data_IF_413147733880
#
_entry.id   IF_413147733880
#
_cell.length_a   1.000
_cell.length_b   1.000
_cell.length_c   1.000
_cell.angle_alpha   90.00
_cell.angle_beta   90.00
_cell.angle_gamma   90.00
#
_symmetry.space_group_name_H-M   'P 1'
#
loop_
_entity.id
_entity.type
_entity.pdbx_description
1 polymer ?
#
# COMPACT_ATOMS: atom_id res chain seq x y z
N UNK A 1 -46.37 49.68 32.06
CA UNK A 1 -45.53 50.39 33.11
C UNK A 1 -46.57 50.31 34.86
N UNK A 2 -46.03 49.90 35.42
CA UNK A 2 -44.58 50.21 35.83
C UNK A 2 -43.55 48.60 36.16
N UNK A 3 -42.38 48.53 36.12
CA UNK A 3 -40.88 48.92 36.23
C UNK A 3 -40.39 48.80 37.56
N UNK A 4 -38.97 47.40 37.31
CA UNK A 4 -38.41 47.73 38.61
C UNK A 4 -38.34 46.12 38.79
N UNK A 5 -37.17 45.74 38.62
CA UNK A 5 -35.82 45.92 38.67
C UNK A 5 -34.59 44.71 38.83
N UNK A 6 -33.70 44.79 37.98
CA UNK A 6 -32.29 43.94 37.77
C UNK A 6 -31.56 43.81 38.77
N UNK A 7 -31.24 42.82 39.80
CA UNK A 7 -30.46 42.65 40.89
C UNK A 7 -29.82 41.28 40.90
N UNK A 8 -28.32 41.48 40.13
CA UNK A 8 -26.88 41.13 39.82
C UNK A 8 -26.64 40.40 41.43
N UNK A 9 -26.30 38.86 41.44
CA UNK A 9 -25.74 38.67 42.48
C UNK A 9 -24.88 37.81 42.16
N UNK A 10 -23.51 37.91 41.86
CA UNK A 10 -22.24 37.29 41.42
C UNK A 10 -22.33 36.28 42.35
N UNK A 11 -22.37 34.98 42.49
CA UNK A 11 -22.11 33.91 42.93
C UNK A 11 -21.05 33.33 42.76
N UNK A 12 -19.86 33.68 42.69
CA UNK A 12 -18.54 33.27 43.13
C UNK A 12 -18.51 31.38 43.66
N UNK A 13 -18.41 30.54 42.35
CA UNK A 13 -18.05 29.27 42.88
C UNK A 13 -16.61 29.26 41.82
N UNK A 14 -15.30 29.55 42.72
CA UNK A 14 -14.74 28.87 43.72
C UNK A 14 -14.52 27.34 43.35
N UNK A 15 -13.30 27.27 42.66
CA UNK A 15 -12.23 25.99 42.99
C UNK A 15 -12.67 24.96 42.44
N UNK A 16 -12.72 24.36 41.36
CA UNK A 16 -13.18 22.85 41.15
C UNK A 16 -11.90 22.47 40.45
N UNK A 17 -10.63 22.61 41.48
CA UNK A 17 -9.57 21.77 41.84
C UNK A 17 -9.59 20.22 42.00
N UNK A 18 -10.49 19.34 41.61
CA UNK A 18 -10.65 18.31 41.99
C UNK A 18 -9.58 16.98 42.08
N UNK A 19 -8.66 16.71 42.52
CA UNK A 19 -7.96 15.95 42.62
C UNK A 19 -7.86 14.67 42.01
N UNK A 20 -7.89 14.43 40.78
CA UNK A 20 -7.19 13.57 39.97
C UNK A 20 -5.88 13.02 40.20
N UNK A 21 -5.62 12.97 42.02
CA UNK A 21 -4.52 12.05 42.16
C UNK A 21 -4.46 10.79 42.52
N UNK A 22 -4.07 10.30 41.31
CA UNK A 22 -3.96 8.53 41.34
C UNK A 22 -4.84 7.97 39.73
N UNK A 23 -4.78 8.77 38.85
CA UNK A 23 -5.12 8.25 37.43
C UNK A 23 -4.13 6.95 36.79
N UNK A 24 -4.78 5.84 37.07
CA UNK A 24 -3.99 4.23 36.45
C UNK A 24 -3.65 3.86 35.15
N UNK A 25 -2.72 3.78 34.73
CA UNK A 25 -3.33 3.49 33.21
C UNK A 25 -4.06 2.24 33.31
N UNK A 26 -5.19 1.87 32.16
CA UNK A 26 -5.44 0.63 32.35
C UNK A 26 -5.21 -0.48 31.77
N UNK A 27 -4.21 -0.46 30.99
CA UNK A 27 -3.16 -1.35 30.27
C UNK A 27 -2.11 -2.37 31.09
N UNK A 28 -1.16 -1.15 31.21
CA UNK A 28 0.16 -1.50 32.07
C UNK A 28 -0.06 -1.40 33.84
N UNK A 29 -1.51 -1.05 33.99
CA UNK A 29 -0.96 -0.79 35.81
C UNK A 29 -0.84 0.82 36.55
N UNK A 30 0.30 1.35 35.73
CA UNK A 30 1.40 2.21 36.22
C UNK A 30 0.57 3.05 36.54
N UNK A 31 1.13 4.17 37.84
CA UNK A 31 0.96 5.31 37.86
C UNK A 31 1.44 6.31 36.65
N UNK A 32 0.85 8.22 36.96
CA UNK A 32 1.10 9.18 36.51
C UNK A 32 2.50 9.50 36.55
N UNK A 33 3.20 8.76 37.42
CA UNK A 33 4.58 9.12 37.91
C UNK A 33 5.76 8.28 37.21
N UNK A 34 5.64 7.01 36.83
CA UNK A 34 5.92 6.14 36.32
C UNK A 34 5.96 6.18 34.30
N UNK A 35 5.19 6.71 34.03
CA UNK A 35 4.68 6.81 32.50
C UNK A 35 4.29 7.73 32.03
N UNK A 36 4.49 8.95 32.97
CA UNK A 36 3.94 10.36 32.26
C UNK A 36 2.30 10.37 32.38
N UNK A 37 2.65 11.08 30.96
CA UNK A 37 1.51 11.76 30.37
C UNK A 37 0.48 10.70 30.22
N UNK A 38 -1.33 10.81 30.59
CA UNK A 38 -1.60 9.62 29.96
C UNK A 38 -3.21 10.20 29.23
N UNK A 39 -3.57 9.61 28.53
CA UNK A 39 -4.80 10.24 27.74
C UNK A 39 -5.66 9.36 27.96
N UNK A 40 -6.88 10.66 28.34
CA UNK A 40 -8.14 10.35 28.93
C UNK A 40 -9.08 9.56 27.95
N UNK A 41 -9.67 8.30 27.93
CA UNK A 41 -10.78 7.87 27.05
C UNK A 41 -12.17 8.25 28.08
N UNK A 42 -13.28 7.38 26.86
CA UNK A 42 -14.79 7.50 27.38
C UNK A 42 -14.60 6.87 28.72
N UNK A 43 -15.14 6.83 29.66
CA UNK A 43 -15.40 5.56 31.15
C UNK A 43 -14.40 5.81 31.76
N UNK A 44 -13.68 6.84 32.41
CA UNK A 44 -12.88 6.99 33.54
C UNK A 44 -11.56 5.54 32.73
N UNK A 45 -11.40 5.86 31.72
CA UNK A 45 -9.98 4.91 31.14
C UNK A 45 -8.69 5.99 30.70
N UNK A 46 -7.80 5.30 31.26
CA UNK A 46 -6.76 6.14 30.93
C UNK A 46 -5.72 4.86 30.24
N UNK A 47 -4.84 5.72 28.95
CA UNK A 47 -3.65 4.57 28.28
C UNK A 47 -2.41 5.85 28.49
N UNK A 48 -1.24 5.04 29.00
CA UNK A 48 0.10 5.84 28.70
C UNK A 48 0.42 5.49 27.48
N UNK A 49 1.36 6.73 27.19
CA UNK A 49 2.76 6.47 25.84
C UNK A 49 3.48 5.10 25.40
N UNK A 50 3.63 4.35 26.65
CA UNK A 50 4.51 2.77 26.20
C UNK A 50 3.17 2.33 25.87
N UNK A 51 1.89 2.08 26.27
CA UNK A 51 1.46 0.92 26.03
C UNK A 51 0.71 1.50 24.47
N UNK A 52 0.24 2.96 24.30
CA UNK A 52 0.39 3.25 23.01
C UNK A 52 1.38 2.85 21.78
N UNK A 53 2.66 2.65 22.21
CA UNK A 53 3.87 2.31 21.12
C UNK A 53 3.41 0.94 21.57
N UNK A 54 3.12 0.31 22.15
CA UNK A 54 3.30 -1.46 22.18
C UNK A 54 1.88 -1.63 21.11
N UNK A 55 0.81 -1.17 22.10
CA UNK A 55 -0.22 -1.10 20.81
C UNK A 55 0.15 -1.32 19.24
N UNK A 56 0.97 -0.30 19.35
CA UNK A 56 0.84 0.36 17.84
C UNK A 56 1.52 -1.11 17.17
N UNK A 57 2.54 -1.37 17.81
CA UNK A 57 3.86 -2.20 16.64
C UNK A 57 2.98 -3.40 16.91
N UNK A 58 2.06 -3.73 17.90
CA UNK A 58 0.99 -5.21 17.79
C UNK A 58 -0.05 -4.88 16.56
N UNK A 59 -0.24 -3.88 16.45
CA UNK A 59 -1.29 -3.59 15.40
C UNK A 59 -0.39 -3.98 14.14
N UNK A 60 0.62 -3.00 13.97
CA UNK A 60 1.26 -3.34 12.83
C UNK A 60 2.28 -4.59 12.50
N UNK A 61 2.56 -5.56 13.26
CA UNK A 61 2.44 -6.79 13.50
C UNK A 61 1.50 -7.71 13.06
N UNK A 62 0.28 -7.47 13.52
CA UNK A 62 -0.73 -7.99 12.99
C UNK A 62 -0.97 -7.55 11.40
N UNK A 63 -0.99 -6.41 10.57
CA UNK A 63 -1.63 -6.07 9.65
C UNK A 63 -0.13 -6.62 8.68
N UNK A 64 0.74 -6.83 9.32
CA UNK A 64 1.96 -7.32 8.23
C UNK A 64 1.83 -8.48 8.51
N UNK A 65 1.22 -9.50 9.23
CA UNK A 65 0.82 -11.24 9.45
C UNK A 65 -0.36 -11.31 8.54
N UNK A 66 -1.32 -10.42 8.62
CA UNK A 66 -2.90 -10.61 8.00
C UNK A 66 -2.57 -10.44 6.14
N UNK A 67 -1.49 -9.82 6.19
CA UNK A 67 -1.22 -9.11 4.88
C UNK A 67 -2.08 -7.99 4.69
N UNK A 68 -1.54 -6.46 4.32
CA UNK A 68 -2.49 -5.53 4.27
C UNK A 68 -2.81 -5.86 2.30
N UNK A 69 -3.90 -5.95 2.46
CA UNK A 69 -4.64 -5.95 0.77
C UNK A 69 -4.59 -4.69 0.45
N UNK A 70 -3.28 -3.95 0.66
CA UNK A 70 -3.19 -3.01 -0.60
C UNK A 70 -2.50 -3.69 -1.98
N UNK A 71 -3.65 -3.74 -2.70
CA UNK A 71 -3.68 -3.95 -3.84
C UNK A 71 -2.07 -3.05 -4.20
N UNK A 72 -1.05 -3.73 -5.07
CA UNK A 72 -0.28 -3.30 -5.47
C UNK A 72 -0.04 -2.09 -6.30
N UNK A 73 -1.65 -2.68 -7.14
CA UNK A 73 -2.00 -1.96 -8.68
C UNK A 73 -3.17 -1.59 -8.18
N UNK A 74 -3.99 -0.77 -8.55
CA UNK A 74 -5.07 -0.19 -8.15
C UNK A 74 -6.07 -0.57 -9.33
N UNK A 75 -5.67 -0.88 -10.19
CA UNK A 75 -6.15 -1.49 -11.39
C UNK A 75 -5.60 -2.41 -12.73
N UNK A 76 -5.77 -3.62 -12.88
CA UNK A 76 -4.66 -4.52 -13.52
C UNK A 76 -5.28 -3.96 -15.06
N UNK A 77 -4.39 -3.48 -16.20
CA UNK A 77 -5.00 -3.32 -17.50
C UNK A 77 -5.81 -5.15 -17.66
N UNK A 78 -6.91 -5.15 -18.98
CA UNK A 78 -7.37 -5.83 -19.57
C UNK A 78 -6.71 -6.46 -20.25
N UNK A 79 -6.34 -7.15 -21.00
CA UNK A 79 -5.74 -7.75 -22.89
C UNK A 79 -6.55 -7.08 -23.50
N UNK A 80 -7.21 -6.85 -23.32
CA UNK A 80 -8.08 -5.70 -24.48
C UNK A 80 -7.42 -4.42 -24.90
N UNK A 81 -7.30 -3.49 -23.79
CA UNK A 81 -7.09 -2.36 -23.61
C UNK A 81 -5.19 -2.51 -23.59
N UNK A 82 -4.73 -3.46 -23.60
CA UNK A 82 -3.33 -3.39 -24.22
C UNK A 82 -3.06 -3.75 -25.38
N UNK A 83 -4.08 -4.98 -26.30
CA UNK A 83 -3.54 -4.40 -27.52
C UNK A 83 -4.48 -3.43 -27.99
N UNK A 84 -5.19 -2.49 -27.64
CA UNK A 84 -5.66 -1.34 -28.37
C UNK A 84 -4.66 0.14 -28.13
N UNK A 85 -3.81 -0.27 -27.05
CA UNK A 85 -2.26 0.63 -26.95
C UNK A 85 -1.94 0.12 -28.06
N UNK A 86 -1.23 -0.87 -27.84
CA UNK A 86 -0.22 -1.49 -28.82
C UNK A 86 -0.59 -1.15 -30.59
N UNK A 87 -2.18 -1.62 -30.72
CA UNK A 87 -2.64 -1.00 -32.40
C UNK A 87 -2.01 0.28 -32.51
N UNK A 88 -2.00 1.32 -31.50
CA UNK A 88 -1.34 2.64 -31.84
C UNK A 88 -0.68 2.58 -32.20
N UNK A 89 0.40 1.97 -32.35
CA UNK A 89 2.05 1.85 -32.51
C UNK A 89 2.50 0.82 -33.67
N UNK A 90 2.29 0.02 -32.99
CA UNK A 90 2.35 -1.33 -34.19
C UNK A 90 1.34 -1.38 -34.99
N UNK A 91 1.55 -1.45 -36.41
CA UNK A 91 0.36 -2.01 -37.32
C UNK A 91 0.72 -3.83 -37.74
N UNK A 92 -0.24 -4.59 -37.65
CA UNK A 92 -0.50 -5.80 -38.12
C UNK A 92 -0.04 -6.68 -36.21
N UNK A 93 0.57 -7.59 -36.46
CA UNK A 93 0.81 -8.64 -35.95
C UNK A 93 0.41 -9.06 -34.64
N UNK A 94 -1.06 -9.46 -34.92
CA UNK A 94 -2.20 -9.74 -34.07
C UNK A 94 -1.99 -10.58 -32.91
N UNK A 95 -1.17 -11.74 -33.24
CA UNK A 95 -0.79 -12.92 -32.95
C UNK A 95 -0.51 -12.27 -31.76
N UNK A 96 1.11 -11.74 -32.28
CA UNK A 96 2.18 -11.50 -31.08
C UNK A 96 1.40 -10.56 -30.02
N UNK A 97 0.99 -9.44 -30.66
CA UNK A 97 0.04 -8.25 -29.69
C UNK A 97 -0.87 -9.14 -28.42
N UNK A 98 -1.47 -10.03 -29.12
CA UNK A 98 -2.84 -11.14 -27.91
C UNK A 98 -1.81 -11.55 -27.10
N UNK A 99 -0.68 -12.09 -27.40
CA UNK A 99 0.08 -12.92 -26.64
C UNK A 99 0.69 -12.39 -25.41
N UNK A 100 1.15 -11.22 -26.04
CA UNK A 100 1.94 -10.46 -25.02
C UNK A 100 0.88 -9.62 -24.34
N UNK A 101 -0.01 -9.26 -24.47
CA UNK A 101 -1.39 -8.78 -23.89
C UNK A 101 -1.68 -9.51 -22.44
N UNK A 102 -2.03 -11.10 -23.06
CA UNK A 102 -2.41 -12.37 -21.55
C UNK A 102 -1.44 -12.25 -20.98
N UNK A 103 0.14 -12.36 -21.99
CA UNK A 103 1.12 -12.40 -20.47
C UNK A 103 1.33 -11.68 -19.35
N UNK A 104 1.30 -9.85 -20.14
CA UNK A 104 1.20 -8.96 -19.14
C UNK A 104 0.44 -8.97 -17.80
N UNK A 105 -1.19 -9.02 -18.37
CA UNK A 105 -1.68 -9.27 -17.83
C UNK A 105 -2.17 -10.53 -16.70
N UNK A 106 -1.39 -11.95 -16.97
CA UNK A 106 -1.06 -12.83 -15.96
C UNK A 106 0.33 -12.15 -15.32
N UNK A 107 1.34 -11.88 -15.82
CA UNK A 107 2.08 -11.15 -14.55
C UNK A 107 1.51 -9.85 -13.69
N UNK A 108 0.69 -9.09 -14.01
CA UNK A 108 0.07 -8.68 -13.09
C UNK A 108 -0.38 -9.40 -11.79
N UNK A 109 -1.63 -10.15 -12.43
CA UNK A 109 -2.15 -11.20 -11.33
C UNK A 109 -1.50 -11.98 -10.38
N UNK A 110 0.01 -12.91 -11.40
CA UNK A 110 0.79 -13.15 -10.28
C UNK A 110 1.31 -12.06 -9.72
N UNK A 111 2.09 -11.15 -9.62
CA UNK A 111 2.21 -10.08 -8.57
C UNK A 111 1.22 -10.24 -7.58
N UNK A 112 0.04 -9.87 -7.72
CA UNK A 112 -1.05 -9.60 -7.06
C UNK A 112 -1.33 -11.04 -5.95
N UNK A 113 -1.15 -12.14 -6.44
CA UNK A 113 -1.80 -12.97 -5.49
C UNK A 113 -0.17 -13.64 -4.45
N UNK A 114 1.10 -13.60 -5.23
CA UNK A 114 2.02 -13.54 -4.21
C UNK A 114 2.40 -12.08 -2.92
N UNK A 115 1.89 -11.41 -3.61
CA UNK A 115 1.73 -9.79 -2.01
C UNK A 115 -0.10 -10.48 -1.34
N UNK A 116 -0.50 -11.06 -1.65
CA UNK A 116 -1.78 -11.77 -0.78
C UNK A 116 -1.13 -12.65 -0.13
N UNK A 117 -0.66 -14.04 -0.28
CA UNK A 117 0.15 -14.36 0.51
C UNK A 117 -0.35 -15.74 0.35
N UNK A 118 -0.99 -16.27 -1.13
CA UNK A 118 -1.69 -17.13 -1.75
C UNK A 118 -0.95 -18.08 -1.56
N UNK A 119 -1.23 -19.64 -1.09
CA UNK A 119 -0.36 -20.79 -1.22
C UNK A 119 -0.37 -21.46 -2.59
N UNK A 120 -0.89 -20.75 -3.38
CA UNK A 120 -0.77 -21.06 -4.78
C UNK A 120 0.07 -20.46 -5.57
N UNK A 121 0.89 -21.58 -6.30
CA UNK A 121 2.39 -20.86 -6.84
C UNK A 121 2.08 -20.70 -8.33
N UNK A 122 2.09 -19.49 -8.97
CA UNK A 122 1.80 -19.52 -9.90
C UNK A 122 3.32 -19.70 -10.95
N UNK A 123 3.39 -20.20 -11.48
CA UNK A 123 4.62 -20.21 -13.19
C UNK A 123 4.93 -18.91 -13.74
N UNK A 124 5.84 -18.53 -13.91
CA UNK A 124 6.46 -17.73 -15.02
C UNK A 124 5.82 -17.87 -16.15
N UNK A 125 5.25 -16.66 -16.79
CA UNK A 125 5.01 -16.96 -18.50
C UNK A 125 5.93 -16.23 -19.10
N UNK A 126 7.21 -17.09 -19.45
CA UNK A 126 8.38 -16.61 -20.15
C UNK A 126 8.27 -15.87 -22.20
N UNK A 127 8.41 -15.47 -22.95
CA UNK A 127 7.87 -15.13 -24.39
C UNK A 127 9.27 -15.20 -24.61
N UNK A 128 8.89 -16.16 -26.18
CA UNK A 128 10.14 -15.46 -26.92
C UNK A 128 9.16 -15.48 -28.37
N UNK A 129 10.02 -13.67 -28.59
CA UNK A 129 9.43 -13.21 -29.96
C UNK A 129 10.42 -13.67 -31.38
N UNK A 130 9.62 -14.52 -32.37
CA UNK A 130 10.47 -14.65 -33.45
C UNK A 130 9.78 -14.36 -34.43
N UNK A 131 10.71 -13.77 -35.56
CA UNK A 131 10.07 -12.92 -36.95
C UNK A 131 11.55 -12.47 -37.76
N UNK A 132 11.13 -11.66 -38.48
CA UNK A 132 12.43 -11.54 -39.56
C UNK A 132 12.48 -9.83 -39.12
N UNK A 133 14.04 -9.86 -39.67
CA UNK A 133 14.11 -8.25 -38.69
C UNK A 133 13.30 -6.66 -39.37
N UNK A 134 13.11 -5.99 -38.78
CA UNK A 134 12.70 -4.88 -38.81
C UNK A 134 10.94 -5.34 -39.08
N UNK A 135 10.54 -6.31 -38.20
CA UNK A 135 9.33 -6.46 -38.00
C UNK A 135 8.07 -5.69 -36.58
N UNK A 136 9.15 -5.10 -36.33
CA UNK A 136 8.32 -4.33 -34.93
C UNK A 136 8.41 -5.43 -33.77
N UNK A 137 10.14 -6.12 -33.46
CA UNK A 137 9.83 -6.81 -31.89
C UNK A 137 10.22 -6.25 -31.09
N UNK A 138 11.44 -5.60 -31.38
CA UNK A 138 11.98 -4.08 -30.24
C UNK A 138 11.07 -2.85 -30.02
N UNK A 139 10.39 -2.46 -31.11
CA UNK A 139 9.28 -1.58 -31.09
C UNK A 139 7.97 -2.34 -29.99
N UNK A 140 7.56 -3.36 -30.11
CA UNK A 140 6.67 -4.09 -29.28
C UNK A 140 7.09 -3.71 -27.84
N UNK A 141 8.06 -4.61 -27.51
CA UNK A 141 8.88 -4.24 -26.50
C UNK A 141 9.19 -2.73 -25.59
N UNK A 142 9.61 -1.69 -26.56
CA UNK A 142 9.55 -0.45 -26.36
C UNK A 142 8.41 0.21 -25.90
N UNK A 143 7.26 0.00 -26.65
CA UNK A 143 5.26 0.24 -26.81
C UNK A 143 4.71 -0.26 -25.50
N UNK A 144 5.39 -1.60 -25.05
CA UNK A 144 4.44 -1.88 -23.80
C UNK A 144 5.21 -1.84 -22.83
N UNK A 145 7.14 -1.18 -22.60
CA UNK A 145 7.39 -0.64 -21.54
C UNK A 145 7.10 0.75 -21.34
N UNK A 146 6.09 1.63 -22.07
CA UNK A 146 5.17 2.58 -21.47
C UNK A 146 3.95 2.95 -20.82
N UNK A 147 3.28 1.25 -21.55
CA UNK A 147 2.37 1.32 -20.63
C UNK A 147 2.44 0.07 -19.53
N UNK A 148 3.44 -0.34 -18.93
CA UNK A 148 3.60 -0.99 -18.09
C UNK A 148 4.27 -0.08 -16.87
N UNK A 149 2.95 0.15 -15.52
CA UNK A 149 3.29 0.12 -14.60
C UNK A 149 4.58 -0.61 -13.35
N UNK A 150 5.81 -1.30 -14.11
CA UNK A 150 6.65 -1.84 -13.71
C UNK A 150 7.83 -1.85 -14.41
N UNK A 151 9.02 -1.50 -13.37
CA UNK A 151 10.27 -1.52 -13.61
C UNK A 151 10.63 -2.22 -15.19
N UNK A 152 10.85 -1.68 -16.50
CA UNK A 152 11.62 -2.60 -17.55
C UNK A 152 12.65 -2.60 -18.16
N UNK A 153 13.41 -3.69 -18.50
CA UNK A 153 14.77 -3.77 -18.73
C UNK A 153 14.98 -3.88 -20.18
N UNK A 154 15.82 -3.68 -21.10
CA UNK A 154 15.93 -4.23 -22.35
C UNK A 154 17.68 -4.11 -22.28
N UNK A 155 17.97 -5.48 -22.64
CA UNK A 155 19.62 -5.58 -22.80
C UNK A 155 20.16 -6.49 -23.89
N UNK A 156 20.79 -6.14 -24.47
CA UNK A 156 20.88 -7.41 -25.58
C UNK A 156 22.17 -8.70 -24.89
N UNK A 157 21.62 -9.84 -26.00
CA UNK A 157 22.34 -11.27 -25.33
C UNK A 157 23.51 -10.87 -25.81
N UNK A 158 23.62 -10.47 -27.26
CA UNK A 158 25.14 -10.31 -27.89
C UNK A 158 26.11 -9.56 -27.47
N UNK A 159 26.21 -8.85 -26.04
CA UNK A 159 26.87 -8.37 -25.33
C UNK A 159 27.30 -9.17 -23.75
N UNK A 160 26.47 -10.28 -23.94
CA UNK A 160 26.65 -11.02 -22.58
C UNK A 160 27.41 -12.18 -22.90
N UNK A 161 28.92 -12.31 -22.44
CA UNK A 161 29.83 -12.69 -22.15
C UNK A 161 29.72 -14.07 -20.98
N UNK A 162 29.89 -15.46 -21.28
CA UNK A 162 30.18 -16.29 -20.50
C UNK A 162 30.51 -15.97 -19.07
N UNK A 163 30.14 -16.16 -18.10
CA UNK A 163 30.97 -15.54 -16.02
C UNK A 163 32.03 -15.45 -16.09
N UNK A 164 32.06 -14.35 -15.89
CA UNK A 164 33.44 -14.30 -15.61
C UNK A 164 34.02 -12.72 -15.22
N UNK A 165 33.51 -11.26 -16.51
CA UNK A 165 33.77 -9.98 -16.42
C UNK A 165 32.78 -9.32 -16.57
N UNK A 166 31.37 -9.13 -16.70
CA UNK A 166 30.02 -8.40 -16.91
C UNK A 166 29.23 -9.30 -16.49
N UNK A 167 28.25 -8.96 -15.35
CA UNK A 167 27.38 -9.97 -15.14
C UNK A 167 25.97 -8.66 -15.27
#
# INVERSE_FOLDING_TARGET
MPTGKDGNGIGRRGAGGTTKKNAFCSFCRKSYRDVGPLVEGPGDVYICGECIELCQSILDQEKRRRGTSKQLFTSIPSPREVVGHLDQYVIGQHHAKRVLSVAVHSHYKRLMIGAEGGDVDVEKSNILLMGPTGCGKTLLAKTLAKILDVPFAIGDATTLTEAGYVG
#
